data_IF_535598185282
#
_entry.id   IF_535598185282
#
_cell.length_a   1.000
_cell.length_b   1.000
_cell.length_c   1.000
_cell.angle_alpha   90.00
_cell.angle_beta   90.00
_cell.angle_gamma   90.00
#
_symmetry.space_group_name_H-M   'P 1'
#
loop_
_entity.id
_entity.type
_entity.pdbx_description
1 polymer ?
#
# COMPACT_ATOMS: atom_id res chain seq x y z
N UNK A 1 24.19 9.49 -2.84
CA UNK A 1 23.88 9.51 -4.19
C UNK A 1 24.39 11.21 -5.02
N UNK A 2 24.19 11.03 -6.23
CA UNK A 2 24.47 12.12 -7.11
C UNK A 2 23.67 13.04 -7.37
N UNK A 3 23.39 14.17 -7.82
CA UNK A 3 22.05 15.10 -7.75
C UNK A 3 21.21 14.62 -9.23
N UNK A 4 21.75 13.87 -10.18
CA UNK A 4 21.09 12.98 -11.26
C UNK A 4 20.33 11.93 -10.81
N UNK A 5 20.96 11.16 -9.85
CA UNK A 5 20.63 9.67 -8.92
C UNK A 5 19.25 10.63 -8.13
N UNK A 6 19.27 11.14 -7.63
CA UNK A 6 18.30 11.52 -6.48
C UNK A 6 17.39 12.01 -7.26
N UNK A 7 16.77 13.10 -8.46
CA UNK A 7 16.22 13.09 -9.70
C UNK A 7 15.44 11.80 -10.01
N UNK A 8 16.14 11.14 -10.30
CA UNK A 8 15.90 9.61 -11.25
C UNK A 8 14.98 8.96 -10.08
N UNK A 9 15.88 8.74 -8.84
CA UNK A 9 14.88 8.60 -7.62
C UNK A 9 13.41 8.81 -7.43
N UNK A 10 13.80 10.28 -7.48
CA UNK A 10 12.61 10.85 -7.36
C UNK A 10 11.53 10.96 -8.11
N UNK A 11 11.41 10.83 -9.70
CA UNK A 11 11.15 10.29 -10.61
C UNK A 11 10.24 9.02 -10.50
N UNK A 12 11.50 8.19 -9.99
CA UNK A 12 10.49 6.81 -9.68
C UNK A 12 9.84 6.60 -8.66
N UNK A 13 9.73 6.82 -7.35
CA UNK A 13 9.01 7.31 -6.37
C UNK A 13 7.71 7.82 -6.72
N UNK A 14 8.03 8.92 -7.62
CA UNK A 14 6.39 9.13 -8.25
C UNK A 14 5.70 8.87 -9.14
N UNK A 15 5.82 7.45 -9.38
CA UNK A 15 5.41 6.30 -10.20
C UNK A 15 5.99 6.45 -11.86
N UNK A 16 6.92 7.29 -12.16
CA UNK A 16 7.11 6.83 -13.48
C UNK A 16 8.11 5.87 -14.07
N UNK A 17 7.83 5.47 -15.22
CA UNK A 17 8.44 4.77 -15.97
C UNK A 17 10.06 4.45 -15.84
N UNK A 18 11.03 3.66 -16.35
CA UNK A 18 12.36 3.51 -16.13
C UNK A 18 12.51 4.69 -17.29
N UNK A 19 11.79 5.16 -18.50
CA UNK A 19 12.41 6.14 -19.53
C UNK A 19 12.20 7.19 -18.92
N UNK A 20 11.25 7.81 -18.61
CA UNK A 20 10.63 8.64 -18.35
C UNK A 20 11.70 9.39 -16.69
N UNK A 21 11.64 8.48 -15.77
CA UNK A 21 12.76 8.75 -14.95
C UNK A 21 14.33 9.33 -15.02
N UNK A 22 14.63 8.19 -16.17
CA UNK A 22 15.85 8.70 -16.93
C UNK A 22 16.09 9.96 -17.27
N UNK A 23 14.63 10.30 -18.02
CA UNK A 23 14.63 11.81 -19.16
C UNK A 23 14.61 13.15 -17.64
N UNK A 24 13.91 12.56 -16.74
CA UNK A 24 13.78 13.39 -15.67
C UNK A 24 15.29 13.82 -14.70
N UNK A 25 15.98 12.93 -14.84
CA UNK A 25 16.97 12.86 -14.23
C UNK A 25 18.46 13.58 -15.65
N UNK A 26 18.12 13.40 -16.77
CA UNK A 26 18.88 13.47 -17.65
C UNK A 26 19.78 12.99 -18.14
N UNK A 27 19.94 11.41 -18.11
CA UNK A 27 20.38 10.76 -18.35
C UNK A 27 20.12 9.63 -19.73
N UNK A 28 19.92 8.53 -20.21
CA UNK A 28 20.17 7.60 -20.77
C UNK A 28 19.20 6.24 -19.72
N UNK A 29 18.13 5.27 -20.42
CA UNK A 29 17.45 4.61 -19.84
C UNK A 29 18.82 3.31 -19.26
N UNK A 30 19.60 3.22 -20.05
CA UNK A 30 20.86 2.02 -19.92
C UNK A 30 21.28 2.62 -18.58
N UNK A 31 22.07 3.72 -18.29
CA UNK A 31 22.32 4.71 -16.61
C UNK A 31 21.45 3.93 -16.07
N UNK A 32 20.12 4.70 -15.94
CA UNK A 32 19.28 4.28 -15.36
C UNK A 32 19.41 2.97 -14.37
N UNK A 33 18.89 1.48 -15.45
CA UNK A 33 19.04 0.56 -15.43
C UNK A 33 20.34 -0.08 -14.65
N UNK A 34 21.55 1.10 -14.73
CA UNK A 34 22.56 0.27 -14.46
C UNK A 34 22.25 0.72 -12.66
N UNK A 35 21.92 2.18 -12.27
CA UNK A 35 21.81 2.65 -10.69
C UNK A 35 21.15 1.73 -10.01
N UNK A 36 19.71 0.96 -10.63
CA UNK A 36 18.77 -0.31 -9.98
C UNK A 36 19.40 -0.76 -9.28
N UNK A 37 20.54 -1.62 -10.31
CA UNK A 37 21.68 -2.40 -9.62
C UNK A 37 23.01 -2.03 -8.72
N UNK A 38 23.38 -0.55 -8.31
CA UNK A 38 23.71 -0.17 -7.51
C UNK A 38 23.03 -0.44 -5.64
N UNK A 39 23.63 -0.99 -4.91
CA UNK A 39 22.78 -1.58 -3.81
C UNK A 39 22.71 0.12 -3.04
N UNK A 40 23.21 0.49 -3.01
CA UNK A 40 22.71 1.97 -2.38
C UNK A 40 21.50 2.58 -2.76
N UNK A 41 21.37 2.76 -3.93
CA UNK A 41 20.47 3.58 -4.94
C UNK A 41 19.04 2.35 -4.83
N UNK A 42 19.67 0.95 -4.93
CA UNK A 42 18.59 0.08 -4.79
C UNK A 42 17.88 0.07 -3.37
N UNK A 43 18.43 0.38 -1.94
CA UNK A 43 18.17 0.15 -0.86
C UNK A 43 17.68 1.46 -0.83
N UNK A 44 17.75 2.79 -1.17
CA UNK A 44 16.92 4.16 -0.81
C UNK A 44 15.46 3.79 -1.76
N UNK A 45 15.81 3.82 -2.34
CA UNK A 45 14.57 3.48 -3.45
C UNK A 45 13.53 2.34 -3.01
N UNK A 46 13.89 1.20 -2.33
CA UNK A 46 12.96 0.26 -1.54
C UNK A 46 12.24 0.94 -0.45
N UNK A 47 13.45 1.72 0.51
CA UNK A 47 12.79 2.61 1.70
C UNK A 47 12.09 3.20 1.67
N UNK A 48 12.53 4.24 0.48
CA UNK A 48 11.35 5.40 0.88
C UNK A 48 9.97 4.88 -0.32
N UNK A 49 9.81 3.47 -1.02
CA UNK A 49 8.74 2.90 -1.60
C UNK A 49 7.80 2.47 -0.58
N UNK A 50 8.57 1.74 0.55
CA UNK A 50 7.67 1.21 0.91
C UNK A 50 7.19 2.00 2.06
N UNK A 51 8.38 3.10 2.34
CA UNK A 51 7.28 4.49 3.22
C UNK A 51 6.07 4.61 2.66
N UNK A 52 5.90 5.00 1.13
CA UNK A 52 5.28 5.61 0.74
C UNK A 52 4.03 4.68 0.94
N UNK A 53 3.92 3.75 0.79
CA UNK A 53 2.90 2.13 0.97
C UNK A 53 2.29 2.39 2.18
N UNK A 54 3.53 2.68 3.20
CA UNK A 54 2.66 2.68 4.78
C UNK A 54 1.85 3.69 4.64
N UNK A 55 2.26 4.99 4.12
CA UNK A 55 1.85 6.51 4.38
C UNK A 55 0.02 6.19 3.69
N UNK A 56 0.26 5.47 2.52
CA UNK A 56 -0.92 5.28 1.67
C UNK A 56 -1.99 4.73 2.61
N UNK A 57 -1.38 3.32 3.15
CA UNK A 57 -2.06 2.50 3.85
C UNK A 57 -2.78 3.40 5.20
N UNK A 58 -2.07 4.30 6.04
CA UNK A 58 -2.73 4.74 6.87
C UNK A 58 -3.76 5.71 6.50
N UNK A 59 -3.58 5.99 5.44
CA UNK A 59 -4.46 6.95 4.64
C UNK A 59 -5.97 6.38 4.66
N UNK A 60 -5.77 5.50 3.95
CA UNK A 60 -6.69 3.95 3.97
C UNK A 60 -7.78 4.07 5.05
N UNK A 61 -7.17 3.53 5.88
CA UNK A 61 -7.51 2.97 7.44
C UNK A 61 -7.90 4.09 7.71
N UNK A 62 -7.88 5.52 7.85
CA UNK A 62 -8.30 6.61 8.35
C UNK A 62 -9.61 7.09 7.56
N UNK A 63 -9.75 6.44 6.44
CA UNK A 63 -11.01 6.87 6.42
C UNK A 63 -12.48 5.31 6.16
N UNK A 64 -11.70 4.25 6.71
CA UNK A 64 -12.18 3.35 6.70
C UNK A 64 -13.79 3.37 7.59
N UNK A 65 -13.36 4.29 8.81
CA UNK A 65 -14.77 4.52 10.05
C UNK A 65 -16.24 5.16 8.77
N UNK A 66 -15.54 5.64 8.18
CA UNK A 66 -16.62 6.66 7.55
C UNK A 66 -16.70 5.95 6.13
N UNK A 67 -16.65 4.75 5.08
CA UNK A 67 -17.12 3.99 4.76
C UNK A 67 -17.76 2.45 5.24
N UNK A 68 -17.25 2.20 6.79
CA UNK A 68 -18.28 1.23 7.29
C UNK A 68 -19.43 2.63 7.70
N UNK A 69 -19.43 3.59 8.17
CA UNK A 69 -20.74 4.35 8.34
C UNK A 69 -21.70 4.71 6.82
N UNK A 70 -21.07 4.51 5.96
CA UNK A 70 -21.57 4.63 4.81
C UNK A 70 -22.63 3.63 4.53
N UNK A 71 -21.89 2.10 4.12
CA UNK A 71 -22.65 1.17 4.13
C UNK A 71 -23.42 0.81 5.19
N UNK A 72 -23.50 0.92 6.82
CA UNK A 72 -24.31 0.51 7.35
C UNK A 72 -25.67 1.63 7.22
N UNK A 73 -25.41 2.92 6.87
CA UNK A 73 -26.72 3.73 6.71
C UNK A 73 -27.16 2.93 5.06
N UNK A 74 -26.63 2.65 4.41
CA UNK A 74 -27.63 2.23 3.08
C UNK A 74 -28.10 0.89 3.22
N UNK A 75 -27.58 0.28 4.21
CA UNK A 75 -28.20 -1.57 5.15
C UNK A 75 -29.71 -0.88 5.63
N UNK A 76 -29.23 0.10 6.42
CA UNK A 76 -30.20 0.64 7.38
C UNK A 76 -31.78 1.47 6.30
N UNK A 77 -31.27 1.92 5.47
CA UNK A 77 -32.20 2.94 4.77
C UNK A 77 -33.75 2.25 4.13
N UNK A 78 -34.45 2.54 4.32
CA UNK A 78 -36.13 1.53 3.88
C UNK A 78 -36.06 2.04 2.59
N UNK A 79 -35.59 3.49 2.08
CA UNK A 79 -35.84 3.84 1.13
C UNK A 79 -34.98 3.15 -0.69
N UNK A 80 -34.19 2.61 0.19
CA UNK A 80 -32.79 2.05 -0.50
C UNK A 80 -33.30 0.76 -1.35
N UNK A 81 -33.73 0.60 -2.81
CA UNK A 81 -33.78 -0.72 -3.43
C UNK A 81 -33.42 -1.66 -2.30
N UNK A 82 -33.78 -2.85 -2.55
CA UNK A 82 -33.69 -4.23 -1.49
C UNK A 82 -32.24 -4.91 -2.07
N UNK A 83 -32.51 -4.79 -3.45
CA UNK A 83 -30.70 -5.29 -3.93
C UNK A 83 -29.54 -4.96 -3.78
N UNK A 84 -29.44 -3.57 -3.30
CA UNK A 84 -28.25 -2.63 -2.79
C UNK A 84 -28.32 -2.68 -1.17
N UNK A 85 -29.37 -2.71 -0.21
CA UNK A 85 -29.31 -2.91 0.80
C UNK A 85 -28.80 -4.63 1.10
N UNK A 86 -28.87 -5.57 0.22
CA UNK A 86 -28.48 -6.78 0.33
C UNK A 86 -27.10 -6.83 -0.01
N UNK A 87 -26.60 -5.95 -1.19
CA UNK A 87 -25.20 -6.06 -1.24
C UNK A 87 -24.64 -5.05 -0.65
N UNK A 88 -24.71 -4.19 0.34
CA UNK A 88 -24.08 -3.68 1.45
C UNK A 88 -23.86 -4.11 2.23
N UNK A 89 -24.86 -5.01 2.78
CA UNK A 89 -24.81 -5.97 3.70
C UNK A 89 -23.84 -7.67 2.87
N UNK A 90 -23.64 -7.53 2.53
CA UNK A 90 -22.47 -8.69 1.81
C UNK A 90 -21.65 -8.39 1.80
N UNK A 91 -21.03 -6.77 1.51
CA UNK A 91 -19.86 -6.26 1.62
C UNK A 91 -19.09 -6.37 3.35
N UNK A 92 -19.86 -5.98 4.07
CA UNK A 92 -19.81 -6.01 5.53
C UNK A 92 -19.45 -7.54 6.19
N UNK A 93 -20.38 -8.83 5.38
CA UNK A 93 -20.07 -10.06 5.76
C UNK A 93 -18.42 -10.52 5.06
N UNK A 94 -18.05 -10.16 3.90
CA UNK A 94 -17.07 -10.39 3.39
C UNK A 94 -15.98 -9.42 3.81
N UNK A 95 -16.50 -8.23 4.18
CA UNK A 95 -15.17 -8.00 4.40
C UNK A 95 -14.64 -7.85 5.91
N UNK A 96 -15.46 -7.87 6.64
CA UNK A 96 -15.88 -8.80 8.34
C UNK A 96 -14.63 -10.16 8.39
N UNK A 97 -14.64 -10.83 7.81
CA UNK A 97 -14.36 -12.62 7.46
C UNK A 97 -12.89 -11.79 6.88
N UNK A 98 -12.72 -11.15 5.64
CA UNK A 98 -10.78 -11.03 5.59
C UNK A 98 -9.96 -10.27 6.63
N UNK A 99 -10.86 -9.26 7.10
CA UNK A 99 -10.27 -8.72 8.64
C UNK A 99 -10.32 -9.50 9.88
N UNK A 100 -11.63 -10.13 9.67
CA UNK A 100 -11.01 -11.43 11.49
C UNK A 100 -9.49 -12.16 10.76
N UNK A 101 -9.68 -12.80 9.07
CA UNK A 101 -8.33 -14.08 9.06
C UNK A 101 -7.21 -12.93 8.80
N UNK A 102 -7.33 -11.96 8.39
CA UNK A 102 -5.72 -11.27 8.60
C UNK A 102 -5.21 -10.90 9.76
N UNK A 103 -6.59 -10.37 11.14
CA UNK A 103 -6.02 -10.66 12.47
C UNK A 103 -5.72 -11.83 13.01
N UNK A 104 -6.11 -12.72 12.73
CA UNK A 104 -5.55 -13.82 13.26
C UNK A 104 -3.61 -14.42 12.49
N UNK A 105 -3.43 -14.36 11.57
CA UNK A 105 -2.49 -13.99 10.40
C UNK A 105 -1.44 -13.45 11.79
N UNK A 106 -1.66 -12.12 11.71
CA UNK A 106 -1.12 -11.14 12.61
C UNK A 106 -0.61 -11.90 14.02
N UNK A 107 -1.72 -12.21 14.45
CA UNK A 107 -1.81 -12.52 15.87
C UNK A 107 -0.56 -13.96 15.72
N UNK A 108 -0.63 -15.01 14.81
CA UNK A 108 0.21 -16.02 15.01
C UNK A 108 1.73 -15.87 14.63
N UNK A 109 1.87 -14.75 13.42
CA UNK A 109 2.99 -14.49 13.16
C UNK A 109 3.85 -13.61 14.49
N UNK A 110 3.27 -12.95 15.22
CA UNK A 110 3.44 -12.14 17.06
C UNK A 110 4.01 -13.54 17.47
N UNK A 111 3.03 -14.44 17.94
CA UNK A 111 3.57 -15.28 18.77
C UNK A 111 4.46 -16.17 18.29
N UNK A 112 5.39 -16.75 16.81
CA UNK A 112 6.37 -17.22 16.36
C UNK A 112 7.08 -16.28 16.75
N UNK A 113 7.32 -14.89 16.16
CA UNK A 113 8.21 -14.03 16.46
C UNK A 113 8.57 -13.98 18.14
N UNK A 114 7.64 -14.01 19.42
CA UNK A 114 7.65 -14.62 20.10
C UNK A 114 8.60 -15.36 20.94
N UNK A 115 8.46 -16.59 20.31
CA UNK A 115 8.91 -17.63 20.60
C UNK A 115 10.16 -18.02 20.27
N UNK A 116 10.86 -17.20 18.63
CA UNK A 116 12.04 -17.25 18.13
C UNK A 116 12.95 -16.28 19.32
N UNK A 117 12.05 -15.17 19.66
CA UNK A 117 13.12 -14.39 20.92
C UNK A 117 13.61 -15.14 22.13
N UNK A 118 12.92 -16.16 22.23
CA UNK A 118 12.97 -17.12 23.56
C UNK A 118 13.75 -18.24 23.54
N UNK A 119 14.59 -18.59 22.12
CA UNK A 119 15.23 -19.61 22.03
C UNK A 119 16.76 -19.07 21.68
#
# INVERSE_FOLDING_TARGET
LTAKQVKGLEALLDGANIQDAAAAAGVNRKTLGRWLTEPLFWKTYQLNSRRGLELAARRLAGNLDGAVELITSVMEDDEAPPAVRLRAAQHVIDSSLRLLDATDIQDRLAALEERLEHV
#
